data_IF_125767927632
#
_entry.id   IF_125767927632
#
_cell.length_a   1.000
_cell.length_b   1.000
_cell.length_c   1.000
_cell.angle_alpha   90.00
_cell.angle_beta   90.00
_cell.angle_gamma   90.00
#
_symmetry.space_group_name_H-M   'P 1'
#
loop_
_entity.id
_entity.type
_entity.pdbx_description
1 polymer ?
#
# COMPACT_ATOMS: atom_id res chain seq x y z
N UNK A 1 5.86 -25.61 27.39
CA UNK A 1 5.82 -24.24 26.98
C UNK A 1 4.77 -24.05 25.70
N UNK A 2 3.48 -24.03 25.93
CA UNK A 2 2.34 -24.27 24.48
C UNK A 2 3.25 -22.87 23.79
N UNK A 3 2.45 -22.68 22.76
CA UNK A 3 2.80 -22.00 21.66
C UNK A 3 0.88 -21.59 21.64
N UNK A 4 0.52 -19.89 21.78
CA UNK A 4 -0.64 -19.64 21.82
C UNK A 4 -1.23 -20.04 20.12
N UNK A 5 -2.45 -20.87 20.55
CA UNK A 5 -2.50 -20.93 18.87
C UNK A 5 -3.77 -19.66 18.56
N UNK A 6 -3.33 -18.52 17.31
CA UNK A 6 -4.14 -17.88 17.10
C UNK A 6 -5.51 -18.49 16.93
N UNK A 7 -6.65 -17.86 17.14
CA UNK A 7 -7.94 -18.23 16.61
C UNK A 7 -8.35 -17.60 15.75
N UNK A 8 -8.16 -17.97 14.00
CA UNK A 8 -9.02 -17.58 13.60
C UNK A 8 -10.67 -17.29 13.61
N UNK A 9 -11.31 -16.55 13.35
CA UNK A 9 -12.78 -16.33 13.36
C UNK A 9 -13.27 -16.27 12.34
N UNK A 10 -13.55 -17.46 11.27
CA UNK A 10 -14.41 -16.98 10.05
C UNK A 10 -15.32 -16.32 10.04
N UNK A 11 -15.44 -15.15 9.55
CA UNK A 11 -17.05 -14.71 9.75
C UNK A 11 -17.13 -14.57 7.91
N UNK A 12 -18.08 -15.68 7.61
CA UNK A 12 -18.28 -15.47 6.39
C UNK A 12 -19.84 -14.22 5.99
N UNK A 13 -19.13 -13.31 5.23
CA UNK A 13 -20.55 -12.43 4.89
C UNK A 13 -20.84 -12.58 3.37
N UNK A 14 -21.69 -13.73 3.10
CA UNK A 14 -22.05 -13.60 1.70
C UNK A 14 -23.03 -12.18 0.93
N UNK A 15 -21.61 -11.86 0.26
CA UNK A 15 -22.22 -10.81 -1.06
C UNK A 15 -23.00 -11.53 -1.73
N UNK A 16 -24.22 -11.14 -2.82
CA UNK A 16 -24.57 -11.94 -4.23
C UNK A 16 -23.88 -11.92 -4.59
N UNK A 17 -22.25 -11.82 -4.60
CA UNK A 17 -21.35 -11.85 -6.28
C UNK A 17 -20.46 -12.77 -5.90
N UNK A 18 -19.79 -12.76 -4.65
CA UNK A 18 -18.75 -13.39 -3.98
C UNK A 18 -18.71 -13.94 -2.45
N UNK A 19 -18.51 -14.94 -2.14
CA UNK A 19 -17.98 -15.22 -0.72
C UNK A 19 -16.29 -15.19 -0.20
N UNK A 20 -16.82 -13.75 0.36
CA UNK A 20 -15.64 -13.22 0.82
C UNK A 20 -15.27 -13.92 2.43
N UNK A 21 -14.59 -14.25 2.97
CA UNK A 21 -14.17 -14.86 4.22
C UNK A 21 -13.76 -13.47 4.69
N UNK A 22 -14.93 -12.90 5.44
CA UNK A 22 -14.51 -11.76 6.47
C UNK A 22 -14.30 -12.36 7.62
N UNK A 23 -12.63 -11.98 7.73
CA UNK A 23 -12.70 -12.33 9.08
C UNK A 23 -12.70 -11.35 10.03
N UNK A 24 -13.91 -11.51 11.08
CA UNK A 24 -14.00 -10.33 11.81
C UNK A 24 -13.14 -10.71 13.00
N UNK A 25 -12.40 -9.38 12.97
CA UNK A 25 -11.02 -9.01 13.92
C UNK A 25 -11.61 -8.04 14.57
N UNK A 26 -12.09 -8.21 15.80
CA UNK A 26 -11.79 -7.74 16.85
C UNK A 26 -10.64 -7.20 17.49
N UNK A 27 -10.14 -6.17 17.05
CA UNK A 27 -8.92 -5.46 17.40
C UNK A 27 -7.34 -6.24 16.46
N UNK A 28 -7.61 -6.38 15.13
CA UNK A 28 -6.52 -6.49 14.46
C UNK A 28 -6.22 -5.72 13.88
N UNK A 29 -4.70 -5.45 14.55
CA UNK A 29 -3.64 -4.53 13.91
C UNK A 29 -3.28 -4.63 11.86
N UNK A 30 -3.64 -4.17 11.41
CA UNK A 30 -3.90 -4.01 9.36
C UNK A 30 -2.48 -3.42 9.07
N UNK A 31 -1.56 -3.07 10.19
CA UNK A 31 0.15 -2.65 9.53
C UNK A 31 0.56 -4.34 9.17
N UNK A 32 1.20 -3.54 7.90
CA UNK A 32 1.77 -5.04 7.34
C UNK A 32 0.78 -5.53 6.50
N UNK A 33 0.07 -5.13 5.76
CA UNK A 33 -1.05 -5.50 4.80
C UNK A 33 -1.48 -4.88 3.83
N UNK A 34 -1.95 -5.38 2.93
CA UNK A 34 -2.88 -4.75 1.54
C UNK A 34 -4.15 -4.14 1.72
N UNK A 35 -5.19 -3.33 1.41
CA UNK A 35 -5.66 -2.72 1.29
C UNK A 35 -6.17 -2.59 -0.12
N UNK A 36 -7.34 -3.85 -0.65
CA UNK A 36 -7.38 -4.09 -2.23
C UNK A 36 -9.24 -2.99 -2.01
N UNK A 37 -9.21 -1.85 -2.78
CA UNK A 37 -10.64 -1.09 -3.20
C UNK A 37 -11.12 -2.49 -3.67
N UNK A 38 -11.97 -2.32 -2.84
CA UNK A 38 -13.54 -3.40 -3.63
C UNK A 38 -14.16 -2.12 -4.85
N UNK A 39 -14.64 -2.82 -6.64
CA UNK A 39 -15.34 -2.63 -7.14
C UNK A 39 -16.26 -1.52 -6.58
N UNK A 40 -16.98 -1.65 -6.09
CA UNK A 40 -18.04 -0.81 -5.51
C UNK A 40 -17.72 0.22 -4.55
N UNK A 41 -16.15 0.71 -4.51
CA UNK A 41 -15.88 1.51 -3.94
C UNK A 41 -16.46 2.97 -4.57
N UNK A 42 -17.27 4.19 -3.93
CA UNK A 42 -17.57 5.26 -4.36
C UNK A 42 -16.64 6.34 -4.73
N UNK A 43 -15.33 6.19 -3.77
CA UNK A 43 -14.57 7.38 -4.43
C UNK A 43 -13.52 6.86 -5.31
N UNK A 44 -13.73 7.90 -6.76
CA UNK A 44 -13.34 7.83 -7.60
C UNK A 44 -11.34 7.96 -7.31
N UNK A 45 -10.97 8.49 -5.81
CA UNK A 45 -9.75 8.65 -6.28
C UNK A 45 -8.98 7.28 -5.42
N UNK A 46 -10.02 6.12 -5.20
CA UNK A 46 -9.07 4.89 -4.47
C UNK A 46 -9.81 3.56 -5.80
N UNK A 47 -10.33 4.27 -7.32
CA UNK A 47 -10.44 3.17 -7.92
C UNK A 47 -9.49 2.60 -8.28
N UNK A 48 -9.64 0.94 -8.10
CA UNK A 48 -8.77 -0.01 -8.38
C UNK A 48 -7.30 0.37 -7.33
N UNK A 49 -7.38 0.89 -6.11
CA UNK A 49 -6.47 1.18 -5.58
C UNK A 49 -5.86 -0.34 -4.78
N UNK A 50 -4.26 -0.29 -4.56
CA UNK A 50 -3.45 -1.05 -3.71
C UNK A 50 -3.06 -0.15 -2.57
N UNK A 51 -4.01 -0.54 -1.52
CA UNK A 51 -3.31 0.40 -0.75
C UNK A 51 -1.80 -0.56 0.55
N UNK A 52 -0.76 0.03 0.63
CA UNK A 52 0.36 -0.77 2.10
C UNK A 52 -0.34 0.30 3.32
N UNK A 53 -0.98 -0.64 4.42
CA UNK A 53 -0.77 -0.35 5.58
C UNK A 53 0.63 -0.29 6.53
N UNK A 54 0.72 1.06 6.67
CA UNK A 54 2.27 1.36 7.38
C UNK A 54 1.84 1.59 8.51
N UNK A 55 0.93 1.97 9.14
CA UNK A 55 0.23 2.27 10.68
C UNK A 55 -1.16 2.06 10.66
N UNK A 56 -1.44 0.74 11.69
CA UNK A 56 -2.72 1.27 12.16
C UNK A 56 -2.70 0.58 13.61
N UNK A 57 -3.94 1.80 14.72
CA UNK A 57 -3.33 1.65 15.59
C UNK A 57 -4.91 2.48 16.20
N UNK A 58 -5.26 2.29 17.68
CA UNK A 58 -6.62 2.85 18.17
C UNK A 58 -6.80 4.27 17.95
N UNK A 59 -5.76 5.08 16.97
CA UNK A 59 -6.10 6.47 16.93
C UNK A 59 -6.23 6.33 15.20
N UNK A 60 -6.26 5.62 14.40
CA UNK A 60 -6.82 4.97 12.96
C UNK A 60 -5.30 4.36 12.02
N UNK A 61 -5.29 4.84 11.09
CA UNK A 61 -4.37 4.47 9.91
C UNK A 61 -3.51 5.10 8.91
N UNK A 62 -2.48 5.03 8.85
CA UNK A 62 -2.02 5.59 7.52
C UNK A 62 -1.34 4.50 6.24
N UNK A 63 -1.81 4.87 5.47
CA UNK A 63 -1.48 3.88 4.29
C UNK A 63 -0.62 4.29 3.12
N UNK A 64 -0.13 3.82 2.11
CA UNK A 64 0.40 4.11 0.94
C UNK A 64 -0.21 3.55 -0.29
N UNK A 65 -0.86 4.38 -1.30
CA UNK A 65 -1.23 3.57 -2.48
C UNK A 65 0.28 2.89 -3.43
N UNK A 66 0.33 1.69 -3.68
CA UNK A 66 1.64 0.86 -4.33
C UNK A 66 1.75 0.68 -6.12
N UNK A 67 -0.03 0.86 -6.16
CA UNK A 67 -0.25 0.40 -8.01
C UNK A 67 -0.19 1.43 -8.56
N UNK A 68 -0.18 3.00 -8.17
CA UNK A 68 -0.18 4.10 -9.06
C UNK A 68 0.73 5.02 -9.36
N UNK A 69 1.47 4.82 -10.34
CA UNK A 69 2.67 5.74 -10.76
C UNK A 69 2.25 7.52 -11.22
N UNK A 70 2.78 7.43 -11.04
CA UNK A 70 2.74 9.13 -11.55
C UNK A 70 3.66 9.41 -12.92
N UNK A 71 2.82 9.32 -13.92
CA UNK A 71 3.65 9.32 -15.42
C UNK A 71 4.59 10.31 -15.69
N UNK A 72 4.50 11.62 -14.86
CA UNK A 72 5.51 12.73 -15.42
C UNK A 72 6.24 12.87 -13.87
N UNK A 73 6.20 12.19 -12.83
CA UNK A 73 7.07 12.35 -12.12
C UNK A 73 8.08 11.12 -12.14
N UNK A 74 9.28 11.75 -12.43
CA UNK A 74 10.49 10.39 -12.13
C UNK A 74 11.26 11.06 -11.03
N UNK A 75 11.59 10.49 -10.05
CA UNK A 75 11.98 10.27 -9.26
C UNK A 75 13.48 11.14 -9.00
N UNK A 76 14.71 10.60 -10.18
CA UNK A 76 15.56 11.67 -10.49
C UNK A 76 15.56 12.97 -10.61
N UNK A 77 14.45 13.60 -11.76
CA UNK A 77 13.96 15.17 -11.49
C UNK A 77 13.15 15.60 -10.31
N UNK A 78 12.94 14.85 -9.35
CA UNK A 78 12.52 15.08 -8.40
C UNK A 78 13.65 15.25 -7.47
N UNK A 79 14.55 14.37 -7.29
CA UNK A 79 15.74 14.78 -6.50
C UNK A 79 16.49 15.88 -6.55
N UNK A 80 17.02 16.18 -8.34
CA UNK A 80 17.69 17.58 -8.76
C UNK A 80 16.89 18.44 -8.48
N UNK A 81 15.73 18.73 -8.80
CA UNK A 81 14.92 19.88 -8.31
C UNK A 81 14.58 19.76 -6.64
N UNK A 82 15.00 18.83 -5.85
CA UNK A 82 15.85 19.21 -4.35
C UNK A 82 17.36 19.24 -3.87
N UNK A 83 17.95 19.64 -5.45
CA UNK A 83 19.50 19.98 -5.19
C UNK A 83 20.16 19.09 -4.98
N UNK A 84 19.68 17.53 -5.04
CA UNK A 84 20.17 16.24 -4.83
C UNK A 84 20.94 15.92 -6.17
N UNK A 85 22.25 15.87 -6.26
CA UNK A 85 22.83 15.34 -7.66
C UNK A 85 22.05 13.83 -7.65
N UNK A 86 21.93 13.15 -9.03
CA UNK A 86 21.63 11.63 -9.24
C UNK A 86 22.89 11.22 -10.05
N UNK A 87 23.63 10.04 -9.38
CA UNK A 87 24.86 9.48 -9.96
C UNK A 87 24.39 7.97 -10.26
N UNK A 88 23.13 7.52 -10.05
CA UNK A 88 22.73 6.41 -10.44
C UNK A 88 21.94 6.64 -11.58
N UNK A 89 22.23 6.31 -13.04
CA UNK A 89 21.52 6.15 -13.80
C UNK A 89 19.86 5.60 -13.67
N UNK A 90 20.01 4.79 -13.12
CA UNK A 90 18.70 3.85 -12.83
C UNK A 90 17.41 4.67 -12.06
N UNK A 91 17.65 5.35 -11.05
CA UNK A 91 16.87 5.95 -10.58
C UNK A 91 16.14 7.85 -11.13
N UNK A 92 17.25 8.23 -12.46
CA UNK A 92 16.83 8.94 -13.51
C UNK A 92 15.11 8.37 -13.95
N UNK A 93 15.14 6.48 -14.17
CA UNK A 93 13.83 6.19 -14.94
C UNK A 93 13.14 6.17 -14.22
N UNK A 94 13.16 5.73 -12.61
CA UNK A 94 12.45 4.92 -12.03
C UNK A 94 11.05 6.27 -11.64
N UNK A 95 10.11 5.79 -11.25
CA UNK A 95 8.26 6.67 -11.38
C UNK A 95 8.69 6.76 -9.72
N UNK A 96 8.13 7.82 -9.30
CA UNK A 96 7.27 8.41 -7.84
C UNK A 96 5.81 7.56 -8.12
N UNK A 97 5.17 7.09 -7.34
CA UNK A 97 4.00 6.90 -6.90
C UNK A 97 2.75 7.96 -6.48
N UNK A 98 1.54 8.30 -6.77
CA UNK A 98 0.51 8.45 -5.64
C UNK A 98 0.44 7.80 -4.71
N UNK A 99 0.79 8.45 -3.73
CA UNK A 99 0.46 7.68 -2.56
C UNK A 99 -0.71 7.90 -1.45
N UNK A 100 -1.53 8.83 -1.94
CA UNK A 100 -2.84 9.26 -2.18
C UNK A 100 -3.26 10.86 -1.88
N UNK A 101 -4.36 10.74 -1.42
CA UNK A 101 -4.91 12.06 -1.79
C UNK A 101 -4.50 13.17 -0.75
N UNK A 102 -4.03 13.31 0.27
CA UNK A 102 -3.32 13.74 1.47
C UNK A 102 -1.80 14.48 1.45
N UNK A 103 -1.92 15.63 1.42
CA UNK A 103 -0.71 16.06 1.71
C UNK A 103 0.44 15.69 0.25
N UNK A 104 -0.24 15.75 -1.36
CA UNK A 104 0.54 15.35 -2.36
C UNK A 104 2.03 16.14 -2.14
N UNK A 105 3.06 17.10 -1.82
CA UNK A 105 3.75 17.49 -1.46
C UNK A 105 4.58 16.94 -0.60
N UNK A 106 3.66 16.21 -0.04
CA UNK A 106 5.11 14.86 1.10
C UNK A 106 5.43 13.79 0.75
N UNK A 107 7.06 13.74 0.41
CA UNK A 107 7.34 12.49 0.17
C UNK A 107 7.56 11.63 1.37
N UNK A 108 7.40 9.89 1.06
CA UNK A 108 7.26 9.37 2.07
C UNK A 108 7.95 8.12 0.82
N UNK A 109 9.49 7.27 1.71
CA UNK A 109 9.89 6.26 0.66
C UNK A 109 9.71 4.63 1.64
N UNK A 110 9.01 4.57 1.06
CA UNK A 110 8.85 2.58 1.18
C UNK A 110 10.54 2.17 0.54
N UNK A 111 10.59 1.06 1.64
CA UNK A 111 11.96 0.84 1.27
C UNK A 111 12.41 -0.77 2.27
N UNK A 112 13.24 -1.52 1.61
CA UNK A 112 13.55 -2.47 2.31
C UNK A 112 14.75 -2.33 3.28
N UNK A 113 15.19 -3.10 4.34
CA UNK A 113 16.50 -3.03 5.00
C UNK A 113 15.74 -2.51 6.79
N UNK A 114 16.85 -1.71 7.31
CA UNK A 114 16.36 -1.38 8.70
C UNK A 114 16.20 0.42 8.42
N UNK A 115 15.59 0.89 9.77
CA UNK A 115 15.29 2.13 9.66
C UNK A 115 16.04 3.10 10.06
N UNK A 116 17.69 3.44 9.34
CA UNK A 116 18.72 3.61 9.87
C UNK A 116 18.99 5.20 9.70
N UNK A 117 17.85 5.79 9.19
CA UNK A 117 17.63 7.50 8.29
C UNK A 117 17.06 8.22 9.97
N UNK A 118 17.09 9.33 9.78
CA UNK A 118 16.69 10.13 10.76
C UNK A 118 14.92 10.19 10.88
N UNK A 119 14.12 10.12 10.13
CA UNK A 119 12.66 10.16 10.32
C UNK A 119 12.02 8.88 9.82
N UNK A 120 12.71 7.62 10.44
CA UNK A 120 12.61 6.13 9.55
C UNK A 120 12.01 5.00 10.75
N UNK A 121 11.30 4.68 10.47
CA UNK A 121 10.70 3.10 11.63
C UNK A 121 10.08 2.15 10.85
N UNK A 122 10.32 0.65 11.31
CA UNK A 122 9.92 -0.07 10.78
C UNK A 122 8.47 -0.33 10.49
N UNK A 123 7.89 -0.80 9.06
CA UNK A 123 6.32 -1.07 9.20
C UNK A 123 6.60 -3.07 9.63
N UNK A 124 7.46 -3.60 9.52
CA UNK A 124 7.59 -5.21 9.67
C UNK A 124 9.23 -5.34 9.57
N UNK A 125 9.90 -6.54 9.34
CA UNK A 125 11.14 -7.38 10.10
C UNK A 125 11.96 -6.65 8.66
N UNK A 126 10.98 -6.12 7.67
CA UNK A 126 12.05 -6.19 5.98
C UNK A 126 11.64 -4.98 5.30
N UNK A 127 10.55 -4.21 6.05
CA UNK A 127 9.71 -3.09 5.31
C UNK A 127 9.71 -1.60 6.29
N UNK A 128 11.09 -0.70 5.55
CA UNK A 128 10.62 0.53 6.49
C UNK A 128 9.70 1.46 5.74
N UNK A 129 9.67 2.54 6.31
CA UNK A 129 8.99 4.15 5.62
C UNK A 129 10.01 5.05 6.02
N UNK A 130 10.65 5.92 4.98
CA UNK A 130 11.11 6.71 5.76
C UNK A 130 10.80 8.10 5.14
N UNK A 131 10.56 9.78 6.01
CA UNK A 131 10.30 10.81 5.40
C UNK A 131 11.77 11.87 5.49
N UNK A 132 12.69 11.53 5.65
CA UNK A 132 13.86 12.52 6.04
C UNK A 132 14.67 12.34 4.18
N UNK A 133 15.29 13.32 4.06
CA UNK A 133 15.85 13.63 2.93
C UNK A 133 17.40 12.96 2.67
N UNK A 134 17.81 12.47 4.34
CA UNK A 134 18.99 11.48 4.08
C UNK A 134 19.18 10.44 3.28
N UNK A 135 17.74 9.64 3.55
CA UNK A 135 17.49 8.37 2.41
C UNK A 135 17.72 8.72 1.10
N UNK A 136 17.00 10.01 0.61
CA UNK A 136 16.92 10.51 -0.97
C UNK A 136 18.11 10.50 -1.24
N UNK A 137 19.71 11.38 -0.68
CA UNK A 137 20.96 10.87 -1.33
C UNK A 137 21.58 10.02 -1.28
N UNK A 138 21.32 9.09 -0.52
CA UNK A 138 21.81 7.32 -0.84
C UNK A 138 20.89 6.93 -1.87
N UNK A 139 19.46 7.25 -1.97
CA UNK A 139 18.95 6.64 -3.18
C UNK A 139 19.71 7.11 -4.55
N UNK A 140 19.76 8.60 -4.66
CA UNK A 140 20.57 9.16 -5.23
C UNK A 140 22.04 8.92 -6.03
N UNK A 141 22.64 8.10 -4.85
CA UNK A 141 24.09 7.63 -5.68
C UNK A 141 23.86 5.75 -5.87
N UNK A 142 22.92 5.68 -5.71
CA UNK A 142 22.86 4.03 -6.10
C UNK A 142 23.18 3.00 -4.15
N UNK A 143 22.99 3.51 -3.64
CA UNK A 143 23.99 2.99 -2.28
C UNK A 143 23.32 3.02 -0.99
N UNK A 144 23.52 1.65 -0.50
CA UNK A 144 22.52 1.14 0.68
C UNK A 144 21.13 1.28 0.91
N UNK A 145 20.17 1.17 0.12
CA UNK A 145 19.04 0.85 0.26
C UNK A 145 18.57 -0.41 -1.01
N UNK A 146 17.77 -1.43 -0.75
CA UNK A 146 17.41 -2.13 -1.32
C UNK A 146 16.53 -1.86 -2.42
N UNK A 147 15.42 -2.54 -2.98
CA UNK A 147 14.46 -1.80 -3.39
C UNK A 147 14.04 -0.70 -2.39
N UNK A 148 13.26 0.47 -3.50
CA UNK A 148 11.96 1.64 -2.53
C UNK A 148 11.38 1.60 -3.40
N UNK A 149 10.36 2.67 -2.74
CA UNK A 149 9.22 3.33 -3.79
C UNK A 149 9.49 4.97 -2.93
N UNK A 150 9.06 5.56 -3.83
CA UNK A 150 8.85 7.17 -3.26
C UNK A 150 7.38 7.31 -3.87
N UNK A 151 6.66 7.90 -2.68
CA UNK A 151 5.17 7.51 -2.82
C UNK A 151 4.73 9.44 -2.54
N UNK A 152 4.20 9.97 -2.83
CA UNK A 152 3.56 11.56 -3.04
C UNK A 152 2.57 11.22 -2.46
N UNK A 153 2.26 12.16 -1.33
CA UNK A 153 0.96 12.09 -0.52
C UNK A 153 1.17 10.40 0.73
N UNK A 154 -0.09 10.51 1.13
CA UNK A 154 -0.92 9.23 1.38
C UNK A 154 -2.42 9.14 1.68
N UNK A 155 -2.87 7.68 2.26
CA UNK A 155 -4.17 7.65 3.03
C UNK A 155 -4.52 7.59 4.62
N UNK A 156 -4.85 7.93 4.35
CA UNK A 156 -5.32 8.18 5.91
C UNK A 156 -6.75 7.96 6.33
N UNK A 157 -6.77 7.24 7.75
CA UNK A 157 -8.09 6.94 8.57
C UNK A 157 -8.45 7.44 9.42
N UNK A 158 -9.18 7.92 9.96
CA UNK A 158 -9.74 8.36 11.67
C UNK A 158 -9.68 7.62 12.51
N UNK A 159 -9.93 7.69 14.05
CA UNK A 159 -10.35 6.13 14.75
C UNK A 159 -11.24 5.11 14.39
N UNK A 160 -11.29 4.45 14.23
CA UNK A 160 -12.33 3.63 13.99
C UNK A 160 -13.15 3.85 11.86
N UNK A 161 -12.55 4.77 11.57
CA UNK A 161 -13.06 4.82 9.99
C UNK A 161 -12.41 3.69 9.54
N UNK A 162 -11.27 3.35 9.39
CA UNK A 162 -10.89 2.18 8.21
C UNK A 162 -11.60 0.74 8.85
N UNK A 163 -12.04 0.62 9.99
CA UNK A 163 -12.85 -0.79 10.44
C UNK A 163 -14.68 -0.60 9.56
N UNK A 164 -15.09 0.60 9.98
CA UNK A 164 -16.06 1.25 9.21
C UNK A 164 -16.11 0.56 8.02
N UNK A 165 -15.25 1.39 6.74
CA UNK A 165 -15.00 0.94 5.63
C UNK A 165 -14.98 -0.65 5.03
N UNK A 166 -14.34 -1.11 6.23
CA UNK A 166 -13.99 -2.73 5.36
C UNK A 166 -15.57 -3.34 6.47
N UNK A 167 -16.26 -2.97 7.72
CA UNK A 167 -17.20 -3.40 7.51
C UNK A 167 -18.46 -3.49 6.26
N UNK A 168 -18.68 -1.91 5.35
CA UNK A 168 -19.12 -1.66 4.51
C UNK A 168 -18.93 -2.84 3.19
N UNK A 169 -17.57 -3.28 3.07
CA UNK A 169 -17.50 -3.89 1.92
C UNK A 169 -15.99 -2.99 0.80
N UNK A 170 -15.84 -1.65 1.14
CA UNK A 170 -15.28 -0.89 0.90
C UNK A 170 -13.70 -1.16 0.48
N UNK A 171 -13.63 -2.16 1.27
CA UNK A 171 -11.83 -2.58 1.40
C UNK A 171 -12.02 -4.29 1.70
N UNK A 172 -10.91 -4.60 0.74
CA UNK A 172 -10.68 -6.47 0.73
C UNK A 172 -9.66 -6.20 1.60
N UNK A 173 -9.02 -7.21 2.56
CA UNK A 173 -7.70 -7.16 3.05
C UNK A 173 -6.77 -8.30 2.88
N UNK A 174 -5.79 -8.05 2.22
CA UNK A 174 -4.79 -9.46 1.52
C UNK A 174 -3.04 -9.34 2.45
N UNK A 175 -2.72 -9.97 3.27
CA UNK A 175 -1.43 -9.96 3.32
C UNK A 175 -0.16 -9.38 2.40
N UNK A 176 0.58 -8.68 3.51
CA UNK A 176 1.60 -7.74 2.08
C UNK A 176 2.91 -8.67 2.35
N UNK A 177 3.53 -9.13 1.00
CA UNK A 177 4.63 -9.57 0.60
C UNK A 177 5.18 -8.82 -0.08
N UNK A 178 6.63 -8.92 -0.06
CA UNK A 178 7.46 -7.98 -0.95
C UNK A 178 7.51 -8.33 -2.14
N UNK A 179 7.24 -9.36 -2.82
CA UNK A 179 7.24 -9.39 -4.36
C UNK A 179 5.88 -8.50 -5.10
N UNK A 180 4.71 -8.66 -4.20
CA UNK A 180 3.62 -7.85 -4.80
C UNK A 180 4.07 -6.80 -4.04
N UNK A 181 5.07 -5.78 -3.64
CA UNK A 181 5.28 -4.29 -2.79
C UNK A 181 6.19 -3.85 -3.99
N UNK A 182 7.25 -4.67 -4.36
CA UNK A 182 8.51 -4.03 -4.85
C UNK A 182 8.95 -4.28 -6.26
N UNK A 183 8.46 -5.77 -6.69
CA UNK A 183 8.92 -6.46 -7.88
C UNK A 183 7.54 -6.69 -9.22
N UNK A 184 6.63 -6.55 -8.68
CA UNK A 184 5.28 -7.13 -9.32
C UNK A 184 4.70 -5.25 -10.19
N UNK A 185 4.86 -5.59 -11.53
CA UNK A 185 4.32 -4.75 -12.11
C UNK A 185 3.00 -3.43 -11.65
N UNK A 186 2.96 -2.74 -11.59
CA UNK A 186 2.27 -1.34 -10.93
C UNK A 186 0.28 -1.89 -11.38
N UNK A 187 1.00 -1.67 -12.38
CA UNK A 187 -0.72 -2.21 -13.46
C UNK A 187 -1.52 -3.37 -12.45
N UNK A 188 -0.52 -4.44 -12.57
CA UNK A 188 -0.82 -5.86 -11.87
C UNK A 188 -1.73 -5.96 -10.84
N UNK A 189 -0.52 -5.15 -9.63
CA UNK A 189 -0.60 -5.22 -8.14
C UNK A 189 -2.51 -5.53 -7.67
N UNK A 190 -2.86 -4.55 -8.30
CA UNK A 190 -4.69 -4.68 -7.59
C UNK A 190 -5.03 -6.03 -8.18
N UNK A 191 -5.08 -6.38 -9.58
CA UNK A 191 -5.68 -7.83 -9.18
C UNK A 191 -4.59 -8.98 -9.10
N UNK A 192 -3.59 -9.19 -9.31
CA UNK A 192 -2.53 -9.81 -8.31
C UNK A 192 -3.02 -9.87 -6.74
N UNK A 193 -3.30 -9.16 -6.30
CA UNK A 193 -3.61 -9.16 -4.92
C UNK A 193 -4.74 -9.77 -4.55
N UNK A 194 -5.67 -8.72 -5.52
CA UNK A 194 -7.27 -9.80 -5.47
C UNK A 194 -7.09 -11.38 -5.73
N UNK A 195 -6.26 -11.88 -6.71
CA UNK A 195 -6.53 -13.25 -6.56
C UNK A 195 -5.79 -14.20 -5.40
N UNK A 196 -4.79 -13.33 -4.67
CA UNK A 196 -4.01 -14.19 -3.53
C UNK A 196 -5.45 -14.41 -2.76
N UNK A 197 -6.11 -13.62 -2.38
CA UNK A 197 -7.63 -13.60 -1.95
C UNK A 197 -8.55 -14.14 -2.39
N UNK A 198 -8.51 -15.25 -3.08
CA UNK A 198 -9.66 -15.59 -4.03
C UNK A 198 -10.67 -15.03 -4.65
N UNK A 199 -10.42 -13.85 -4.73
CA UNK A 199 -11.68 -12.87 -5.54
C UNK A 199 -11.00 -12.43 -6.82
N UNK A 200 -12.18 -12.66 -7.91
CA UNK A 200 -11.91 -12.46 -9.25
C UNK A 200 -12.85 -11.42 -9.73
N UNK A 201 -12.57 -10.38 -9.78
CA UNK A 201 -13.41 -9.15 -10.09
C UNK A 201 -13.64 -9.15 -11.55
N UNK A 202 -13.18 -9.94 -12.64
CA UNK A 202 -13.76 -10.06 -14.03
C UNK A 202 -15.29 -10.95 -14.29
N UNK A 203 -15.38 -11.18 -13.05
CA UNK A 203 -16.79 -12.00 -13.52
C UNK A 203 -17.45 -10.72 -12.31
N UNK A 204 -17.36 -9.78 -11.97
CA UNK A 204 -18.16 -8.90 -11.75
C UNK A 204 -18.73 -7.90 -12.63
N UNK A 205 -18.04 -7.34 -13.78
CA UNK A 205 -17.92 -6.40 -14.53
C UNK A 205 -18.80 -7.25 -16.16
N UNK A 206 -19.14 -8.67 -15.96
CA UNK A 206 -19.87 -9.06 -17.33
C UNK A 206 -21.72 -8.95 -16.82
N UNK A 207 -21.87 -8.73 -15.10
CA UNK A 207 -23.24 -8.98 -14.98
C UNK A 207 -24.12 -8.08 -14.98
N UNK A 208 -23.28 -6.74 -14.73
CA UNK A 208 -24.08 -5.77 -15.22
C UNK A 208 -24.69 -4.77 -16.58
N UNK A 209 -24.43 -6.21 -17.39
CA UNK A 209 -25.01 -5.38 -18.74
C UNK A 209 -26.46 -6.53 -19.51
N UNK A 210 -27.28 -7.22 -19.00
CA UNK A 210 -28.54 -7.40 -19.42
C UNK A 210 -29.43 -7.52 -17.84
N UNK A 211 -29.84 -6.04 -17.96
CA UNK A 211 -31.33 -5.98 -17.29
C UNK A 211 -31.93 -5.04 -17.85
#
# INVERSE_FOLDING_TARGET
>A
MATPRTGYHHIVVSHPYYSVVFVSMPNTNLTHHFLIAAPELSDPRFEQALIYICRHDKHGALGLMVNRPLEQARVGKLLEDLDIEVTNPQVMEDMALEGGPMYPEVGFVLHTGQPEWASSFAISENVCITTSQDILKRIAAGQGVGHYQLCLGHASWGKKQLEQELNNGDWLICPADLNLLFDTPFEERWQIAADKIGVNFDYLSSDIGHA
#
